data_IF_326729934330
#
_entry.id   IF_326729934330
#
_cell.length_a   1.000
_cell.length_b   1.000
_cell.length_c   1.000
_cell.angle_alpha   90.00
_cell.angle_beta   90.00
_cell.angle_gamma   90.00
#
_symmetry.space_group_name_H-M   'P 1'
#
loop_
_entity.id
_entity.type
_entity.pdbx_description
1 polymer ?
#
# COMPACT_ATOMS: atom_id res chain seq x y z
N UNK A 1 20.62 -28.66 -14.34
CA UNK A 1 20.45 -27.21 -15.38
C UNK A 1 19.70 -25.91 -14.92
N UNK A 2 20.28 -24.72 -14.82
CA UNK A 2 19.33 -23.53 -14.38
C UNK A 2 18.53 -23.01 -14.78
N UNK A 3 17.35 -24.23 -15.54
CA UNK A 3 16.70 -23.31 -16.38
C UNK A 3 14.88 -22.96 -15.96
N UNK A 4 14.70 -23.29 -14.47
CA UNK A 4 13.68 -23.08 -13.49
C UNK A 4 13.47 -21.46 -12.71
N UNK A 5 14.30 -20.74 -13.35
CA UNK A 5 14.35 -19.75 -12.45
C UNK A 5 13.17 -18.25 -13.26
N UNK A 6 13.69 -18.80 -14.73
CA UNK A 6 13.07 -17.79 -15.64
C UNK A 6 11.06 -18.21 -16.36
N UNK A 7 11.55 -19.55 -16.07
CA UNK A 7 10.06 -20.15 -16.23
C UNK A 7 9.21 -19.95 -15.09
N UNK A 8 9.65 -19.72 -13.88
CA UNK A 8 9.07 -19.72 -12.44
C UNK A 8 8.57 -17.90 -12.59
N UNK A 9 9.23 -17.14 -12.67
CA UNK A 9 9.32 -15.55 -13.25
C UNK A 9 8.19 -15.17 -14.32
N UNK A 10 8.24 -15.87 -15.21
CA UNK A 10 7.04 -15.93 -16.29
C UNK A 10 5.78 -16.19 -15.60
N UNK A 11 5.85 -17.17 -14.70
CA UNK A 11 4.12 -17.35 -14.36
C UNK A 11 3.92 -16.92 -13.50
N UNK A 12 4.90 -16.14 -12.16
CA UNK A 12 4.62 -15.50 -11.35
C UNK A 12 3.74 -13.87 -12.07
N UNK A 13 4.60 -13.35 -12.80
CA UNK A 13 4.60 -12.38 -13.69
C UNK A 13 2.63 -12.63 -14.03
N UNK A 14 2.60 -13.48 -15.08
CA UNK A 14 1.44 -13.89 -15.87
C UNK A 14 0.80 -13.99 -14.52
N UNK A 15 0.24 -14.98 -13.58
CA UNK A 15 -0.37 -14.99 -12.37
C UNK A 15 -0.81 -13.27 -11.69
N UNK A 16 0.08 -12.53 -11.72
CA UNK A 16 -0.60 -10.81 -11.85
C UNK A 16 -0.80 -10.33 -12.26
N UNK A 17 -0.70 -10.11 -13.62
CA UNK A 17 -1.55 -9.31 -14.79
C UNK A 17 -3.24 -10.46 -14.55
N UNK A 18 -3.00 -12.10 -14.08
CA UNK A 18 -4.60 -12.34 -14.55
C UNK A 18 -5.39 -12.19 -13.73
N UNK A 19 -4.67 -11.59 -12.39
CA UNK A 19 -5.33 -10.96 -11.09
C UNK A 19 -5.96 -9.20 -11.70
N UNK A 20 -5.21 -8.66 -12.15
CA UNK A 20 -5.46 -7.13 -12.90
C UNK A 20 -6.30 -7.30 -13.52
N UNK A 21 -6.11 -8.35 -15.26
CA UNK A 21 -7.62 -8.50 -15.64
C UNK A 21 -8.32 -9.17 -15.46
N UNK A 22 -8.36 -9.72 -14.45
CA UNK A 22 -9.68 -10.39 -14.23
C UNK A 22 -11.47 -9.81 -14.04
N UNK A 23 -10.95 -8.39 -13.75
CA UNK A 23 -12.55 -8.06 -13.94
C UNK A 23 -12.61 -7.12 -15.62
N UNK A 24 -14.07 -6.64 -15.39
CA UNK A 24 -14.53 -6.15 -16.53
C UNK A 24 -13.50 -4.12 -16.34
N UNK A 25 -13.66 -4.08 -15.11
CA UNK A 25 -12.94 -2.61 -15.11
C UNK A 25 -11.37 -2.99 -15.03
N UNK A 26 -10.75 -1.86 -15.30
CA UNK A 26 -9.69 -1.71 -15.35
C UNK A 26 -8.75 -1.82 -13.69
N UNK A 27 -7.82 -2.72 -13.22
CA UNK A 27 -6.43 -2.57 -12.68
C UNK A 27 -5.95 -0.96 -12.26
N UNK A 28 -5.38 -0.64 -10.80
CA UNK A 28 -5.35 0.79 -10.65
C UNK A 28 -4.15 0.66 -9.15
N UNK A 29 -3.29 1.39 -9.78
CA UNK A 29 -1.95 1.87 -8.88
C UNK A 29 -2.52 2.86 -7.87
N UNK A 30 -2.80 2.95 -6.89
CA UNK A 30 -3.22 3.97 -5.61
C UNK A 30 -2.17 4.32 -4.61
N UNK A 31 -1.81 5.76 -4.86
CA UNK A 31 -0.69 6.29 -4.18
C UNK A 31 -0.91 6.86 -2.73
N UNK A 32 -0.49 6.60 -2.06
CA UNK A 32 -0.76 7.33 -0.87
C UNK A 32 0.74 7.55 0.28
N UNK A 33 0.38 9.02 1.35
CA UNK A 33 1.30 9.10 1.79
C UNK A 33 1.18 8.48 3.12
N UNK A 34 1.72 8.56 4.56
CA UNK A 34 2.01 8.14 5.45
C UNK A 34 2.18 6.80 5.53
N UNK A 35 1.93 5.76 6.96
CA UNK A 35 2.12 4.62 7.37
C UNK A 35 1.73 3.82 5.93
N UNK A 36 2.35 2.86 5.65
CA UNK A 36 1.67 1.33 5.23
C UNK A 36 1.54 0.06 6.32
N UNK A 37 0.07 0.20 5.40
CA UNK A 37 -0.89 -1.15 6.15
C UNK A 37 -0.29 -2.24 5.75
N UNK A 38 -0.45 -3.04 7.54
CA UNK A 38 0.07 -4.60 7.14
C UNK A 38 -0.29 -5.12 4.94
N UNK A 39 0.10 -6.22 4.76
CA UNK A 39 -0.49 -6.53 3.59
C UNK A 39 -2.19 -6.84 3.03
N UNK A 40 -2.38 -6.30 2.55
CA UNK A 40 -4.01 -6.47 2.35
C UNK A 40 -5.09 -5.82 3.10
N UNK A 41 -4.57 -5.56 4.28
CA UNK A 41 -5.41 -4.64 5.37
C UNK A 41 -5.93 -3.91 4.91
N UNK A 42 -7.27 -3.31 4.94
CA UNK A 42 -8.07 -2.08 4.66
C UNK A 42 -7.63 -0.69 5.35
N UNK A 43 -7.46 0.34 4.95
CA UNK A 43 -7.30 1.87 5.66
C UNK A 43 -8.30 2.61 5.31
N UNK A 44 -9.60 2.67 4.42
CA UNK A 44 -10.69 3.74 4.82
C UNK A 44 -11.48 3.87 5.60
N UNK A 45 -11.60 3.29 7.25
CA UNK A 45 -11.85 3.24 8.01
C UNK A 45 -11.52 2.99 9.11
N UNK A 46 -10.05 3.16 9.60
CA UNK A 46 -9.49 2.80 11.13
C UNK A 46 -10.47 3.86 12.34
N UNK A 47 -10.98 2.80 13.09
CA UNK A 47 -11.54 4.18 14.28
C UNK A 47 -10.55 4.61 14.88
N UNK A 48 -11.34 4.92 15.98
CA UNK A 48 -10.23 5.83 17.26
C UNK A 48 -10.15 4.86 18.28
N UNK A 49 -9.25 5.15 19.02
CA UNK A 49 -8.82 4.16 20.27
C UNK A 49 -9.74 4.17 21.02
N UNK A 50 -10.32 3.35 21.95
CA UNK A 50 -11.55 3.34 22.87
C UNK A 50 -10.79 2.93 23.68
N UNK A 51 -10.85 3.35 25.05
CA UNK A 51 -10.44 2.98 26.52
C UNK A 51 -11.56 2.01 26.99
N UNK A 52 -10.67 1.21 27.61
CA UNK A 52 -11.84 -0.55 29.04
C UNK A 52 -12.47 -1.26 27.37
N UNK A 53 -11.24 -1.43 26.33
CA UNK A 53 -11.81 -1.66 25.36
C UNK A 53 -11.39 -3.29 24.24
N UNK A 54 -12.15 -4.24 24.22
CA UNK A 54 -11.61 -5.45 24.22
C UNK A 54 -10.82 -5.59 22.41
N UNK A 55 -9.40 -5.91 21.96
CA UNK A 55 -9.15 -5.74 21.30
C UNK A 55 -8.40 -6.82 20.31
N UNK A 56 -8.58 -7.29 19.10
CA UNK A 56 -7.17 -8.59 18.98
C UNK A 56 -6.42 -8.45 17.96
N UNK A 57 -5.12 -9.09 18.29
CA UNK A 57 -4.01 -8.85 17.17
C UNK A 57 -4.56 -8.64 15.70
N UNK A 58 -3.66 -7.60 15.26
CA UNK A 58 -3.92 -6.71 14.13
C UNK A 58 -5.15 -5.67 13.99
N UNK A 59 -5.40 -5.52 14.83
CA UNK A 59 -6.18 -4.29 15.06
C UNK A 59 -6.02 -2.91 14.71
N UNK A 60 -6.37 -1.90 14.22
CA UNK A 60 -6.27 -0.69 13.70
C UNK A 60 -7.06 0.10 14.83
N UNK A 61 -6.00 1.07 15.09
CA UNK A 61 -6.67 2.46 15.91
C UNK A 61 -5.96 3.82 15.52
N UNK A 62 -6.52 4.68 15.42
CA UNK A 62 -6.31 5.90 15.39
C UNK A 62 -6.01 6.92 16.98
N UNK A 63 -4.84 7.34 16.88
CA UNK A 63 -4.77 8.36 17.76
C UNK A 63 -3.83 9.81 17.69
N UNK A 64 -4.69 10.82 17.53
CA UNK A 64 -3.61 11.96 17.12
C UNK A 64 -3.80 11.69 15.45
N UNK A 65 -2.47 12.07 14.53
CA UNK A 65 -2.24 11.99 13.42
C UNK A 65 -2.28 11.05 12.92
N UNK A 66 -1.63 9.60 13.69
CA UNK A 66 -1.60 8.22 13.95
C UNK A 66 -2.03 7.36 13.78
N UNK A 67 -1.32 5.97 13.31
CA UNK A 67 -2.20 4.71 13.90
C UNK A 67 -1.55 3.41 14.52
N UNK A 68 -2.15 2.86 14.52
CA UNK A 68 -1.43 1.77 15.20
C UNK A 68 -2.12 0.56 15.48
N UNK A 69 -1.15 -0.37 15.31
CA UNK A 69 -1.31 -2.23 15.24
C UNK A 69 -1.55 -2.75 16.16
N UNK A 70 -2.72 -3.40 17.25
CA UNK A 70 -2.13 -4.64 18.20
C UNK A 70 -1.14 -5.50 18.14
N UNK A 71 -0.70 -5.36 18.50
CA UNK A 71 0.55 -6.67 18.33
C UNK A 71 -0.06 -7.88 19.43
N UNK A 72 -0.86 -7.54 19.96
CA UNK A 72 -1.39 -8.97 21.01
C UNK A 72 -2.58 -8.67 21.39
N UNK A 73 -3.60 -9.26 21.47
CA UNK A 73 -5.11 -9.70 22.14
C UNK A 73 -4.97 -8.81 23.81
N UNK A 74 -5.84 -8.55 23.77
CA UNK A 74 -5.89 -7.52 25.16
C UNK A 74 -7.13 -6.50 25.21
N UNK A 75 -7.10 -6.05 26.44
CA UNK A 75 -8.45 -4.48 26.96
C UNK A 75 -7.41 -3.62 26.86
N UNK A 76 -7.43 -2.29 26.26
CA UNK A 76 -6.99 -1.39 27.11
C UNK A 76 -7.36 -0.03 28.00
N UNK A 77 -6.11 0.02 28.66
CA UNK A 77 -6.69 1.03 30.10
C UNK A 77 -7.78 2.08 29.75
N UNK A 78 -8.02 2.51 31.17
CA UNK A 78 -9.21 3.17 31.32
C UNK A 78 -8.71 4.46 31.14
N UNK A 79 -7.66 4.86 30.28
CA UNK A 79 -7.27 6.14 30.03
C UNK A 79 -6.26 6.11 29.17
N UNK A 80 -6.30 6.29 28.25
CA UNK A 80 -5.13 6.34 26.58
C UNK A 80 -3.38 6.37 27.33
N UNK A 81 -2.56 5.79 26.94
CA UNK A 81 -1.57 5.76 27.12
C UNK A 81 -0.96 7.14 26.09
N UNK A 82 0.22 7.68 26.52
CA UNK A 82 1.26 8.13 25.80
C UNK A 82 1.66 7.78 24.62
N UNK A 83 1.30 7.96 23.49
CA UNK A 83 1.42 7.19 21.82
C UNK A 83 2.58 7.93 21.81
N UNK A 84 3.63 7.24 21.19
CA UNK A 84 4.78 7.32 20.26
C UNK A 84 4.16 7.44 18.78
N UNK A 85 5.12 8.56 18.42
CA UNK A 85 4.84 9.32 17.01
C UNK A 85 6.47 8.59 16.08
N UNK A 86 6.89 7.22 16.35
CA UNK A 86 8.46 7.09 15.71
C UNK A 86 8.59 5.83 15.45
N UNK A 87 7.49 5.08 15.38
CA UNK A 87 7.48 3.92 14.83
C UNK A 87 7.74 2.88 16.20
N UNK A 88 7.65 3.36 17.50
CA UNK A 88 8.10 2.62 18.86
C UNK A 88 6.46 1.36 19.48
N UNK A 89 6.60 0.85 20.17
CA UNK A 89 5.66 -0.02 20.57
C UNK A 89 4.95 0.69 22.42
N UNK A 90 4.32 0.87 22.52
CA UNK A 90 3.57 1.16 23.88
C UNK A 90 2.66 0.44 24.34
N UNK A 91 2.68 -0.01 25.59
CA UNK A 91 2.23 -0.85 26.34
C UNK A 91 0.96 0.13 27.05
N UNK A 92 -0.73 -0.03 27.03
CA UNK A 92 -1.81 -0.04 27.10
C UNK A 92 -2.78 -0.85 27.93
N UNK A 93 -2.35 -0.83 29.44
CA UNK A 93 -2.90 -2.25 29.99
C UNK A 93 -2.36 -3.96 29.80
N UNK A 94 -2.93 -4.49 29.21
CA UNK A 94 -2.40 -5.86 28.53
C UNK A 94 -2.22 -6.54 27.08
N UNK A 95 -2.38 -4.90 26.49
CA UNK A 95 -2.45 -4.55 24.85
C UNK A 95 -1.42 -3.86 24.78
N UNK A 96 -0.64 -4.80 23.65
CA UNK A 96 0.87 -3.61 23.33
C UNK A 96 0.45 -2.67 22.00
N UNK A 97 0.41 -1.32 21.41
CA UNK A 97 0.34 -0.90 20.35
C UNK A 97 1.34 -0.69 19.85
N UNK A 98 1.71 -0.96 18.18
CA UNK A 98 2.57 -0.60 17.75
C UNK A 98 2.40 0.65 17.06
N UNK A 99 3.52 1.64 16.52
CA UNK A 99 3.10 3.20 15.92
C UNK A 99 3.25 2.49 14.50
N UNK A 100 2.21 3.27 13.21
CA UNK A 100 2.52 2.19 12.10
C UNK A 100 3.13 3.60 11.78
N UNK A 101 3.25 4.55 11.83
CA UNK A 101 3.09 6.01 10.93
C UNK A 101 1.52 6.90 11.11
N UNK A 102 2.01 7.97 10.21
CA UNK A 102 0.55 8.88 9.72
C UNK A 102 -0.27 8.05 9.26
N UNK A 103 -1.60 8.76 9.91
CA UNK A 103 -2.76 7.65 9.05
C UNK A 103 -2.58 8.21 7.70
N UNK A 104 -2.54 6.64 6.75
CA UNK A 104 -2.58 7.49 5.04
C UNK A 104 -3.54 8.04 4.58
N UNK A 105 -3.30 8.78 3.98
CA UNK A 105 -4.16 9.40 2.61
C UNK A 105 -3.97 9.08 1.32
N UNK A 106 -4.91 9.14 0.33
CA UNK A 106 -4.77 8.53 -0.91
C UNK A 106 -4.55 10.08 -1.74
N UNK A 107 -3.38 10.11 -2.50
CA UNK A 107 -2.51 11.53 -3.29
C UNK A 107 -3.39 10.92 -4.62
N UNK A 108 -3.43 10.43 -5.20
CA UNK A 108 -4.06 9.77 -6.32
C UNK A 108 -4.35 8.50 -7.18
N UNK A 109 -4.98 8.09 -8.04
CA UNK A 109 -5.44 6.77 -8.55
C UNK A 109 -4.60 7.09 -10.19
N UNK A 110 -3.83 5.70 -10.61
CA UNK A 110 -2.91 5.45 -11.89
C UNK A 110 -4.28 4.56 -12.37
N UNK A 111 -5.58 4.35 -13.21
CA UNK A 111 -5.93 3.76 -13.41
C UNK A 111 -4.84 3.26 -14.78
N UNK A 112 -4.92 1.71 -14.51
CA UNK A 112 -4.45 1.08 -16.07
C UNK A 112 -4.92 0.72 -17.23
N UNK A 113 -4.61 0.11 -18.36
CA UNK A 113 -5.75 0.31 -19.21
C UNK A 113 -5.86 -1.33 -19.42
N UNK A 114 -6.96 -1.75 -20.15
CA UNK A 114 -7.32 -3.42 -20.23
C UNK A 114 -7.61 -4.10 -21.84
N UNK A 115 -6.35 -4.56 -21.66
CA UNK A 115 -6.02 -5.23 -20.90
C UNK A 115 -4.36 -4.73 -19.69
N UNK A 116 -4.20 -4.66 -18.81
CA UNK A 116 -3.17 -4.13 -18.17
C UNK A 116 -1.85 -3.96 -18.62
N UNK A 117 -1.56 -4.99 -18.95
CA UNK A 117 -0.04 -5.00 -19.37
C UNK A 117 0.47 -6.43 -20.49
N UNK A 118 1.57 -6.91 -20.22
CA UNK A 118 2.11 -7.81 -21.12
C UNK A 118 3.06 -8.41 -20.21
N UNK A 119 3.49 -9.72 -20.52
CA UNK A 119 4.82 -9.68 -19.60
C UNK A 119 5.71 -10.60 -20.74
N UNK A 120 6.61 -10.05 -20.92
CA UNK A 120 7.75 -10.99 -21.77
C UNK A 120 8.28 -12.38 -21.29
N UNK A 121 9.12 -12.98 -22.82
CA UNK A 121 9.60 -14.23 -22.41
C UNK A 121 10.66 -14.60 -21.01
N UNK A 122 11.50 -13.26 -20.45
CA UNK A 122 12.05 -13.12 -18.93
C UNK A 122 11.46 -13.03 -18.14
N UNK A 123 10.05 -12.63 -18.03
CA UNK A 123 9.31 -13.00 -17.10
C UNK A 123 8.94 -10.95 -16.39
N UNK A 124 9.33 -10.29 -17.46
CA UNK A 124 9.06 -8.95 -17.13
C UNK A 124 7.66 -8.51 -17.15
N UNK A 125 7.16 -7.57 -16.28
CA UNK A 125 5.64 -7.70 -16.49
C UNK A 125 5.77 -6.10 -17.38
N UNK A 126 5.47 -5.42 -17.84
CA UNK A 126 5.10 -4.51 -18.59
C UNK A 126 3.62 -3.85 -18.65
N UNK A 127 3.60 -2.74 -17.38
CA UNK A 127 2.06 -2.13 -17.47
C UNK A 127 1.77 -0.92 -18.35
N UNK A 128 0.95 -1.32 -18.84
CA UNK A 128 -0.05 -0.14 -19.59
C UNK A 128 -0.70 1.04 -18.74
N UNK A 129 -0.88 2.39 -18.91
CA UNK A 129 -1.52 3.65 -18.86
C UNK A 129 -1.44 4.43 -19.63
N UNK A 130 -2.47 4.22 -20.66
CA UNK A 130 -2.25 5.48 -22.09
C UNK A 130 -2.81 6.96 -21.46
N UNK A 131 -4.12 6.92 -20.76
CA UNK A 131 -4.61 7.95 -20.14
C UNK A 131 -3.83 8.26 -19.11
N UNK A 132 -3.65 9.89 -18.83
CA UNK A 132 -2.42 10.94 -18.18
C UNK A 132 -3.85 10.97 -17.18
N UNK A 133 -3.49 10.51 -16.07
CA UNK A 133 -4.12 10.44 -14.85
C UNK A 133 -3.22 11.62 -13.69
N UNK A 134 -3.79 12.02 -12.92
CA UNK A 134 -3.78 13.86 -11.74
C UNK A 134 -4.03 13.30 -10.50
N UNK A 135 -3.06 13.82 -9.70
CA UNK A 135 -2.82 13.69 -8.23
C UNK A 135 -3.80 14.42 -7.97
N UNK A 136 -5.15 13.71 -7.15
CA UNK A 136 -6.50 14.22 -6.66
C UNK A 136 -5.91 15.16 -4.86
N UNK A 137 -5.02 14.82 -3.98
CA UNK A 137 -4.81 15.73 -3.31
C UNK A 137 -2.88 15.31 -2.97
N UNK A 138 -2.62 16.55 -2.73
CA UNK A 138 -0.91 16.88 -2.50
C UNK A 138 -0.49 15.81 -1.54
N UNK A 139 0.77 15.91 -1.71
CA UNK A 139 1.79 15.05 0.18
C UNK A 139 2.63 14.43 -1.01
N UNK A 140 3.92 13.59 0.20
CA UNK A 140 4.36 12.62 -0.01
C UNK A 140 4.22 11.48 -0.29
N UNK A 141 4.74 10.95 -1.43
CA UNK A 141 4.10 9.56 -1.74
C UNK A 141 5.08 8.41 -0.65
N UNK A 142 4.74 8.05 -0.02
CA UNK A 142 4.84 6.55 0.74
C UNK A 142 5.45 5.08 0.98
N UNK A 143 3.93 4.98 -0.06
CA UNK A 143 3.72 3.29 -0.69
C UNK A 143 2.70 3.53 -1.90
N UNK A 144 2.39 2.39 -2.35
CA UNK A 144 1.29 1.96 -3.11
C UNK A 144 0.80 1.04 -3.27
N UNK A 145 -0.38 0.86 -3.52
CA UNK A 145 -1.27 -0.59 -3.88
C UNK A 145 -1.58 -0.40 -5.01
N UNK A 146 -1.58 -1.95 -5.70
CA UNK A 146 -2.28 -2.02 -6.62
C UNK A 146 -3.32 -3.05 -6.58
N UNK A 147 -4.03 -3.28 -6.77
CA UNK A 147 -5.54 -3.72 -6.71
C UNK A 147 -6.56 -3.44 -8.51
N UNK A 148 -7.08 -5.18 -8.28
CA UNK A 148 -8.00 -5.40 -9.58
C UNK A 148 -9.18 -4.22 -9.62
N UNK A 149 -10.32 -4.61 -11.06
CA UNK A 149 -10.87 -3.86 -11.33
C UNK A 149 -12.18 -3.57 -10.09
N UNK A 150 -12.10 -4.57 -9.36
CA UNK A 150 -13.28 -4.92 -8.07
C UNK A 150 -12.80 -4.13 -7.01
N UNK A 151 -11.73 -3.71 -7.21
CA UNK A 151 -10.94 -3.25 -5.44
C UNK A 151 -10.10 -4.28 -4.86
N UNK A 152 -10.23 -5.27 -5.26
CA UNK A 152 -9.65 -6.19 -4.42
C UNK A 152 -7.52 -6.15 -4.54
N UNK A 153 -7.42 -6.07 -3.25
CA UNK A 153 -5.51 -6.17 -3.05
C UNK A 153 -4.91 -7.27 -4.12
N UNK A 154 -4.21 -6.57 -5.00
CA UNK A 154 -3.50 -7.79 -5.70
C UNK A 154 -1.63 -7.23 -4.99
N UNK A 155 -1.25 -6.64 -4.80
CA UNK A 155 0.20 -6.06 -4.36
C UNK A 155 0.39 -4.79 -3.38
N UNK A 156 1.10 -4.78 -2.36
CA UNK A 156 1.47 -3.37 -2.19
C UNK A 156 2.74 -3.05 -1.57
N UNK A 157 3.76 -2.08 -1.82
CA UNK A 157 4.73 -1.89 -1.41
C UNK A 157 5.25 -0.57 -1.24
N UNK A 158 6.57 -0.12 -1.41
CA UNK A 158 7.31 1.53 -0.55
C UNK A 158 6.71 2.33 -1.90
N UNK A 159 7.13 3.38 -2.22
CA UNK A 159 7.63 4.40 -3.19
C UNK A 159 8.80 5.17 -2.77
N UNK A 160 9.67 5.19 -3.56
CA UNK A 160 11.07 5.81 -3.38
C UNK A 160 11.44 6.69 -4.80
N UNK A 161 12.67 7.54 -4.90
CA UNK A 161 13.70 7.84 -5.93
C UNK A 161 13.55 6.71 -7.01
N UNK A 162 13.65 7.13 -8.44
CA UNK A 162 14.53 6.65 -9.25
C UNK A 162 15.87 6.07 -9.19
N UNK A 163 15.42 4.71 -9.15
CA UNK A 163 16.88 3.73 -8.98
C UNK A 163 17.22 3.29 -7.57
N UNK A 164 15.90 3.36 -6.85
CA UNK A 164 16.14 3.27 -4.85
C UNK A 164 15.82 1.35 -4.76
N UNK A 165 15.04 0.65 -6.50
CA UNK A 165 14.93 -0.63 -6.31
C UNK A 165 13.12 -0.99 -5.49
N UNK A 166 12.59 0.79 -5.00
CA UNK A 166 11.52 0.51 -4.73
C UNK A 166 10.27 -0.08 -5.37
N UNK A 167 9.35 -0.51 -4.91
CA UNK A 167 7.98 -0.76 -5.45
C UNK A 167 7.33 -0.13 -6.72
N UNK A 168 7.58 1.23 -6.37
CA UNK A 168 7.34 1.98 -6.86
C UNK A 168 8.37 3.23 -7.28
N UNK A 169 8.57 3.52 -7.96
CA UNK A 169 9.89 4.23 -8.35
C UNK A 169 9.11 5.56 -9.11
N UNK A 170 9.54 6.51 -8.31
CA UNK A 170 9.30 8.22 -8.67
C UNK A 170 10.63 9.37 -9.34
N UNK A 171 10.57 10.34 -10.23
CA UNK A 171 11.29 11.21 -10.00
C UNK A 171 11.50 11.98 -9.03
N UNK A 172 10.07 12.25 -8.33
CA UNK A 172 9.75 13.06 -7.22
C UNK A 172 8.65 12.42 -6.06
N UNK A 173 9.08 12.16 -5.44
CA UNK A 173 7.89 11.63 -4.03
C UNK A 173 7.03 12.76 -3.60
N UNK A 174 7.56 14.12 -3.65
CA UNK A 174 6.52 15.43 -3.34
C UNK A 174 5.60 15.38 -4.89
N UNK A 175 4.18 14.77 -4.57
CA UNK A 175 3.04 14.87 -5.37
C UNK A 175 2.36 16.21 -4.85
N UNK A 176 2.29 16.91 -6.25
CA UNK A 176 1.82 17.98 -6.22
C UNK A 176 0.02 18.04 -6.91
N UNK A 177 -1.12 18.11 -6.03
CA UNK A 177 -2.53 18.55 -6.57
C UNK A 177 -2.62 18.96 -8.03
N UNK A 178 -2.94 18.10 -8.82
CA UNK A 178 -3.80 18.54 -10.01
C UNK A 178 -2.16 18.34 -10.75
N UNK A 179 -1.13 17.82 -10.47
CA UNK A 179 0.18 17.86 -11.38
C UNK A 179 -0.29 16.10 -11.94
N UNK A 180 0.48 16.02 -12.89
CA UNK A 180 0.26 14.18 -13.79
C UNK A 180 0.96 13.77 -12.76
N UNK A 181 -0.16 12.29 -12.74
CA UNK A 181 0.69 11.09 -11.75
C UNK A 181 1.35 10.11 -13.16
N UNK A 182 2.92 10.18 -12.79
CA UNK A 182 3.22 9.04 -13.78
C UNK A 182 4.54 8.49 -13.11
N UNK A 183 4.74 7.42 -12.82
CA UNK A 183 5.45 6.47 -12.53
C UNK A 183 6.73 6.35 -13.39
N UNK A 184 7.99 6.32 -12.72
CA UNK A 184 9.12 6.23 -13.76
C UNK A 184 9.61 4.46 -14.24
N UNK A 185 9.11 3.88 -13.21
CA UNK A 185 8.97 2.13 -13.05
C UNK A 185 8.29 1.96 -12.17
N UNK A 186 7.61 0.63 -12.39
CA UNK A 186 6.86 -0.50 -10.94
C UNK A 186 7.47 -1.55 -11.13
N UNK A 187 8.04 -2.28 -10.20
CA UNK A 187 8.33 -3.74 -9.92
C UNK A 187 7.56 -4.50 -9.23
N UNK A 188 7.27 -5.82 -9.58
CA UNK A 188 6.28 -6.61 -8.65
C UNK A 188 7.25 -7.77 -8.49
N UNK A 189 7.66 -7.89 -6.92
CA UNK A 189 8.94 -9.65 -6.73
C UNK A 189 7.79 -10.13 -6.51
#
# INVERSE_FOLDING_TARGET
MLYRSTELKVVVAQARLGLMDADANPAALLFYSGGQPDEGRAIDAIPAHAVSTAYTTGDYVTAGLHYYRAENDGTSAGTGPTWPTTGETVTDNDITWQDMGEIPALLGTLALDQPAGTVDADGRLTLVATVTQFVTAGGTAAWARLENGAGTWIYQGDCDLTGSGAFVELNTLELVQGGPLRPDSLTIE
#
